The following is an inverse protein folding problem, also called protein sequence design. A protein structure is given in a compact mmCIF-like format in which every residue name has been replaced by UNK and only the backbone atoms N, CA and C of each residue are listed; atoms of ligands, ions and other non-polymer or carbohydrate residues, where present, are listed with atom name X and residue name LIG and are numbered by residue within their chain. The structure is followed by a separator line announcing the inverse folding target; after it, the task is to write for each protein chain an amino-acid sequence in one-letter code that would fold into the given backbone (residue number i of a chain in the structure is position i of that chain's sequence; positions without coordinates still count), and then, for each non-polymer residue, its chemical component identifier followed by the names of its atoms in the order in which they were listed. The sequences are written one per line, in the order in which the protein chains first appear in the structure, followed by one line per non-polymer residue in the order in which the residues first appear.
data_IF_341430793673
#
_entry.id   IF_341430793673
#
_cell.length_a   1.000
_cell.length_b   1.000
_cell.length_c   1.000
_cell.angle_alpha   90.00
_cell.angle_beta   90.00
_cell.angle_gamma   90.00
#
_symmetry.space_group_name_H-M   'P 1'
#
loop_
_entity.id
_entity.type
_entity.pdbx_description
1 polymer ?
#
# COMPACT_ATOMS: atom_id res chain seq x y z
N UNK A 1 41.68 37.67 0.89
CA UNK A 1 42.34 35.95 0.63
C UNK A 1 41.52 35.70 1.62
N UNK A 2 40.86 35.94 2.46
CA UNK A 2 39.65 35.12 3.14
C UNK A 2 38.25 35.10 3.04
N UNK A 3 37.42 35.54 2.26
CA UNK A 3 36.20 35.82 1.77
C UNK A 3 35.77 34.87 0.64
N UNK A 4 37.16 34.25 0.10
CA UNK A 4 36.54 33.37 -0.86
C UNK A 4 36.72 31.45 -0.45
N UNK A 5 37.57 31.72 0.75
CA UNK A 5 36.74 30.77 1.83
C UNK A 5 35.87 30.23 2.90
N UNK A 6 35.23 31.24 3.18
CA UNK A 6 34.20 30.86 3.73
C UNK A 6 32.95 30.27 2.11
N UNK A 7 33.23 30.95 1.55
CA UNK A 7 31.83 30.73 -0.05
C UNK A 7 32.30 29.49 -0.17
N UNK A 8 33.45 28.87 -0.44
CA UNK A 8 33.73 27.39 -0.68
C UNK A 8 33.38 26.37 0.05
N UNK A 9 33.11 26.76 1.49
CA UNK A 9 32.73 26.04 3.01
C UNK A 9 31.19 26.01 2.43
N UNK A 10 30.60 27.10 2.26
CA UNK A 10 29.19 27.28 2.15
C UNK A 10 28.73 26.81 1.11
N UNK A 11 29.54 26.38 0.14
CA UNK A 11 28.93 25.81 -1.16
C UNK A 11 29.16 24.15 -1.19
N UNK A 12 30.20 23.72 -0.37
CA UNK A 12 30.01 22.49 0.53
C UNK A 12 28.86 21.62 1.17
N UNK A 13 28.79 22.46 1.77
CA UNK A 13 27.74 22.40 3.15
C UNK A 13 26.51 22.49 2.16
N UNK A 14 26.31 23.19 1.24
CA UNK A 14 24.74 23.13 0.64
C UNK A 14 24.79 21.91 -0.57
N UNK A 15 25.87 21.41 -0.66
CA UNK A 15 26.10 20.54 -1.54
C UNK A 15 25.46 18.78 -1.06
N UNK A 16 25.84 19.02 0.48
CA UNK A 16 25.58 17.79 1.21
C UNK A 16 23.82 17.75 1.70
N UNK A 17 23.63 18.46 1.45
CA UNK A 17 21.68 18.66 1.73
C UNK A 17 20.99 17.83 0.62
N UNK A 18 21.99 17.69 -0.48
CA UNK A 18 20.86 17.01 -1.59
C UNK A 18 21.25 16.16 -1.63
N UNK A 19 21.73 14.97 -0.46
CA UNK A 19 22.14 13.49 -0.89
C UNK A 19 20.57 13.01 -0.14
N UNK A 20 19.39 13.19 -0.68
CA UNK A 20 18.46 12.15 -0.38
C UNK A 20 18.45 11.05 -1.45
N UNK A 21 18.72 10.16 -1.45
CA UNK A 21 18.44 8.73 -2.38
C UNK A 21 17.04 9.19 -1.98
N UNK A 22 16.26 8.95 -3.08
CA UNK A 22 14.79 8.60 -3.20
C UNK A 22 14.42 7.24 -3.73
N UNK A 23 14.88 6.21 -3.04
CA UNK A 23 14.43 4.46 -2.91
C UNK A 23 13.31 4.61 -3.46
N UNK A 24 13.38 4.64 -4.73
CA UNK A 24 12.50 3.90 -5.97
C UNK A 24 11.81 2.60 -5.23
N UNK A 25 10.63 2.62 -4.42
CA UNK A 25 10.65 1.10 -3.95
C UNK A 25 9.38 0.74 -4.50
N UNK A 26 9.06 -0.42 -5.10
CA UNK A 26 7.62 -1.19 -5.65
C UNK A 26 7.65 -2.90 -4.50
N UNK A 27 6.49 -3.08 -4.05
CA UNK A 27 6.43 -3.89 -2.78
C UNK A 27 5.01 -4.95 -3.84
N UNK A 28 5.54 -5.67 -3.63
CA UNK A 28 4.40 -6.82 -4.47
C UNK A 28 3.93 -7.91 -3.50
N UNK A 29 3.39 -7.79 -2.99
CA UNK A 29 2.52 -9.25 -1.87
C UNK A 29 1.46 -9.84 -2.89
N UNK A 30 1.93 -11.41 -2.98
CA UNK A 30 1.37 -12.44 -3.99
C UNK A 30 0.89 -13.53 -3.43
N UNK A 31 0.04 -14.15 -3.50
CA UNK A 31 -0.68 -15.37 -3.15
C UNK A 31 -1.34 -15.10 -2.08
N UNK A 32 -2.36 -14.16 -1.57
CA UNK A 32 -2.40 -13.39 -0.67
C UNK A 32 -4.04 -14.16 -0.08
N UNK A 33 -4.22 -15.36 0.72
CA UNK A 33 -5.44 -15.69 0.98
C UNK A 33 -6.24 -14.96 2.31
N UNK A 34 -7.49 -15.45 2.52
CA UNK A 34 -8.48 -14.53 3.16
C UNK A 34 -8.99 -15.84 3.69
N UNK A 35 -9.89 -15.61 5.23
CA UNK A 35 -10.48 -16.52 5.81
C UNK A 35 -12.07 -16.42 5.31
N UNK A 36 -11.98 -15.10 4.84
CA UNK A 36 -13.67 -15.37 3.98
C UNK A 36 -13.72 -15.43 3.00
N UNK A 37 -12.55 -15.04 1.73
CA UNK A 37 -13.09 -15.77 0.70
C UNK A 37 -11.91 -16.13 -0.51
N UNK A 38 -12.29 -16.80 -0.93
CA UNK A 38 -11.50 -18.03 -2.03
C UNK A 38 -11.15 -17.45 -3.55
N UNK A 39 -9.88 -16.93 -3.46
CA UNK A 39 -9.29 -16.28 -4.80
C UNK A 39 -8.73 -17.44 -5.54
N UNK A 40 -8.58 -17.56 -6.79
CA UNK A 40 -7.47 -17.70 -7.45
C UNK A 40 -6.26 -17.08 -7.66
N UNK A 41 -6.64 -15.74 -7.55
CA UNK A 41 -5.75 -14.77 -7.55
C UNK A 41 -5.65 -13.69 -6.52
N UNK A 42 -4.57 -13.25 -6.00
CA UNK A 42 -5.08 -12.08 -4.94
C UNK A 42 -4.04 -11.70 -4.83
N UNK A 43 -3.33 -10.61 -5.08
CA UNK A 43 -2.04 -9.39 -5.74
C UNK A 43 -2.14 -8.32 -5.23
N UNK A 44 -1.19 -7.49 -4.28
CA UNK A 44 -1.38 -6.23 -3.81
C UNK A 44 0.07 -5.54 -4.68
N UNK A 45 0.10 -4.67 -5.15
CA UNK A 45 1.06 -4.27 -5.80
C UNK A 45 1.23 -3.01 -5.11
N UNK A 46 2.28 -2.60 -4.33
CA UNK A 46 2.59 -0.78 -3.57
C UNK A 46 3.99 -0.25 -4.54
N UNK A 47 3.27 0.86 -5.44
CA UNK A 47 4.37 1.60 -5.91
C UNK A 47 4.78 2.94 -5.08
N UNK A 48 5.40 2.85 -3.84
CA UNK A 48 5.88 4.02 -3.30
C UNK A 48 6.06 5.21 -3.69
N UNK A 49 6.78 5.53 -4.79
CA UNK A 49 6.81 6.50 -5.79
C UNK A 49 5.57 6.92 -6.11
N UNK A 50 5.06 6.13 -6.64
CA UNK A 50 3.84 6.93 -7.47
C UNK A 50 2.69 7.20 -6.31
N UNK A 51 2.85 6.81 -5.13
CA UNK A 51 1.73 6.52 -4.07
C UNK A 51 0.50 5.90 -4.29
N UNK A 52 0.63 4.73 -4.91
CA UNK A 52 -0.27 4.16 -5.63
C UNK A 52 -0.19 2.90 -4.74
N UNK A 53 -1.44 2.37 -4.26
CA UNK A 53 -1.45 0.85 -4.50
C UNK A 53 -2.56 0.15 -5.57
N UNK A 54 -2.29 -1.04 -6.00
CA UNK A 54 -3.04 -1.40 -7.18
C UNK A 54 -3.20 -3.31 -6.70
N UNK A 55 -4.38 -3.17 -6.30
CA UNK A 55 -5.00 -4.87 -5.86
C UNK A 55 -5.61 -5.62 -7.37
N UNK A 56 -4.56 -6.41 -7.74
CA UNK A 56 -5.61 -7.64 -8.76
C UNK A 56 -6.11 -8.78 -8.04
N UNK A 57 -7.17 -8.98 -7.87
CA UNK A 57 -7.96 -10.40 -7.84
C UNK A 57 -8.68 -10.89 -8.79
N UNK A 58 -8.93 -12.55 -9.02
CA UNK A 58 -9.59 -12.96 -9.69
C UNK A 58 -10.35 -14.53 -8.06
N UNK A 59 -11.54 -14.20 -7.80
CA UNK A 59 -12.56 -14.63 -7.11
C UNK A 59 -12.22 -17.04 -7.94
N UNK A 60 -12.40 -17.21 -6.76
CA UNK A 60 -13.30 -18.31 -7.37
C UNK A 60 -14.23 -18.76 -7.48
N UNK A 61 -14.86 -19.66 -7.82
CA UNK A 61 -16.05 -20.31 -8.54
C UNK A 61 -17.01 -19.86 -7.26
N UNK A 62 -16.64 -20.63 -6.26
CA UNK A 62 -17.39 -20.68 -4.87
C UNK A 62 -18.46 -18.98 -4.24
N UNK A 63 -16.67 -18.40 -4.46
CA UNK A 63 -16.55 -16.84 -3.51
C UNK A 63 -17.83 -15.84 -4.78
N UNK A 64 -17.66 -15.87 -6.20
CA UNK A 64 -18.02 -15.22 -7.04
C UNK A 64 -19.55 -15.63 -7.35
N UNK A 65 -20.14 -16.73 -7.40
CA UNK A 65 -21.39 -17.07 -7.50
C UNK A 65 -22.04 -16.71 -6.09
N UNK A 66 -21.44 -16.80 -4.95
CA UNK A 66 -21.99 -15.87 -3.77
C UNK A 66 -22.31 -14.97 -3.37
N UNK A 67 -20.98 -14.17 -4.27
CA UNK A 67 -21.21 -12.14 -4.67
C UNK A 67 -22.40 -12.07 -5.23
N UNK A 68 -22.46 -13.05 -6.63
CA UNK A 68 -23.19 -12.21 -7.33
C UNK A 68 -24.52 -12.24 -7.23
N UNK A 69 -25.33 -13.26 -6.03
CA UNK A 69 -26.39 -13.22 -5.73
C UNK A 69 -26.67 -12.01 -4.99
N UNK A 70 -26.08 -11.18 -4.39
CA UNK A 70 -25.88 -9.88 -3.61
C UNK A 70 -25.66 -8.82 -4.54
N UNK A 71 -24.86 -8.74 -5.37
CA UNK A 71 -24.22 -7.55 -6.34
C UNK A 71 -24.16 -8.08 -7.57
N UNK A 72 -24.82 -7.58 -8.63
CA UNK A 72 -25.38 -7.78 -9.59
C UNK A 72 -24.02 -7.32 -10.49
N UNK A 73 -22.94 -6.33 -10.47
CA UNK A 73 -21.94 -5.17 -10.82
C UNK A 73 -20.80 -6.59 -10.74
N UNK A 74 -21.22 -6.89 -9.81
CA UNK A 74 -19.47 -7.76 -9.27
C UNK A 74 -18.84 -8.45 -10.41
N UNK A 75 -17.53 -8.34 -10.51
CA UNK A 75 -17.11 -8.62 -11.28
C UNK A 75 -15.70 -9.91 -10.96
N UNK A 76 -16.00 -11.27 -11.71
CA UNK A 76 -15.00 -12.33 -11.12
C UNK A 76 -13.16 -12.47 -10.99
N UNK A 77 -13.05 -11.31 -12.49
CA UNK A 77 -11.84 -10.91 -12.40
C UNK A 77 -11.61 -9.33 -12.04
N UNK A 78 -10.97 -8.80 -11.21
CA UNK A 78 -10.70 -6.74 -11.45
C UNK A 78 -9.73 -6.17 -10.77
N UNK A 79 -9.12 -5.39 -11.35
CA UNK A 79 -8.34 -4.53 -10.28
C UNK A 79 -8.96 -3.58 -10.02
N UNK A 80 -8.52 -3.31 -8.62
CA UNK A 80 -8.34 -1.56 -8.29
C UNK A 80 -7.43 -1.00 -7.85
N UNK A 81 -7.35 0.04 -7.77
CA UNK A 81 -6.15 1.05 -7.61
C UNK A 81 -6.56 1.86 -6.32
N UNK A 82 -5.64 2.51 -5.72
CA UNK A 82 -5.81 3.78 -4.21
C UNK A 82 -4.90 4.42 -4.17
N UNK A 83 -4.68 5.58 -3.96
CA UNK A 83 -3.75 6.20 -3.24
C UNK A 83 -3.57 5.14 -2.34
N UNK A 84 -2.07 5.84 -1.85
CA UNK A 84 -1.17 5.57 -0.44
C UNK A 84 -0.49 6.32 0.22
N UNK A 85 -0.43 6.46 1.75
CA UNK A 85 0.40 7.37 2.25
C UNK A 85 1.52 6.69 3.23
N UNK A 86 2.08 7.35 3.75
CA UNK A 86 2.76 6.68 4.68
C UNK A 86 2.47 7.30 5.98
N UNK A 87 2.83 6.58 7.19
CA UNK A 87 1.98 6.83 8.40
C UNK A 87 3.18 6.24 9.59
N UNK A 88 3.97 7.11 9.86
CA UNK A 88 5.34 6.02 10.44
C UNK A 88 5.60 4.92 9.60
N UNK A 89 5.67 3.70 10.48
CA UNK A 89 6.42 2.77 9.72
C UNK A 89 5.34 1.92 8.84
N UNK A 90 3.99 2.45 8.99
CA UNK A 90 2.50 1.87 8.39
C UNK A 90 2.47 2.72 6.69
N UNK A 91 2.36 1.72 6.01
CA UNK A 91 1.90 2.34 4.58
C UNK A 91 -0.07 1.98 4.65
N UNK A 92 -0.63 3.25 4.25
CA UNK A 92 -2.18 3.04 4.91
C UNK A 92 -2.83 3.64 3.10
N UNK A 93 -3.89 3.11 2.81
CA UNK A 93 -4.81 3.45 1.55
C UNK A 93 -5.61 4.64 2.31
N UNK A 94 -5.94 5.54 1.07
CA UNK A 94 -7.21 6.79 1.05
C UNK A 94 -8.20 5.86 1.83
N UNK A 95 -8.42 6.98 2.67
CA UNK A 95 -10.38 6.49 3.34
C UNK A 95 -11.10 6.28 2.64
N UNK A 96 -11.88 5.20 2.95
CA UNK A 96 -13.17 4.92 1.67
C UNK A 96 -14.45 4.88 2.96
N UNK A 97 -15.52 5.40 2.73
CA UNK A 97 -16.56 5.71 3.77
C UNK A 97 -16.74 7.05 3.52
N UNK A 98 -17.14 7.37 5.21
CA UNK A 98 -17.61 8.76 5.22
C UNK A 98 -16.57 9.54 6.68
N UNK A 99 -16.48 10.45 7.02
CA UNK A 99 -15.94 10.80 8.08
C UNK A 99 -15.94 10.71 9.33
N UNK A 100 -17.13 9.93 9.66
CA UNK A 100 -17.68 9.52 10.90
C UNK A 100 -17.86 8.22 10.92
N UNK A 101 -17.15 7.20 9.99
CA UNK A 101 -16.92 5.87 9.21
C UNK A 101 -16.53 5.57 8.01
N UNK A 102 -15.26 5.01 8.09
CA UNK A 102 -14.21 4.71 6.61
C UNK A 102 -13.79 3.37 7.57
N UNK A 103 -12.96 3.20 6.01
CA UNK A 103 -12.32 1.85 6.41
C UNK A 103 -10.87 2.40 5.40
N UNK A 104 -9.86 1.40 5.56
CA UNK A 104 -8.00 1.78 5.12
C UNK A 104 -7.68 0.33 5.13
N UNK A 105 -6.76 0.08 3.77
CA UNK A 105 -6.11 -1.08 4.15
C UNK A 105 -4.69 -0.46 5.00
N UNK A 106 -3.99 -1.66 5.77
CA UNK A 106 -2.74 -1.07 6.56
C UNK A 106 -1.93 -2.32 6.11
N UNK A 107 -0.57 -1.72 5.60
CA UNK A 107 0.41 -2.14 5.39
C UNK A 107 1.90 -2.35 6.16
N UNK A 108 2.40 -3.19 6.45
CA UNK A 108 3.69 -3.08 6.74
C UNK A 108 4.63 -3.81 5.94
N UNK A 109 5.82 -2.41 6.18
CA UNK A 109 7.34 -3.52 5.14
C UNK A 109 7.48 -4.79 5.43
N UNK A 110 8.12 -5.58 4.51
CA UNK A 110 7.91 -6.61 4.79
C UNK A 110 7.41 -7.75 5.72
N UNK A 111 5.76 -7.40 5.95
CA UNK A 111 4.98 -8.27 6.59
C UNK A 111 3.87 -8.44 5.79
N UNK A 112 3.82 -10.03 5.39
CA UNK A 112 3.17 -11.01 4.86
C UNK A 112 1.17 -10.64 4.85
N UNK A 113 0.93 -9.79 6.59
CA UNK A 113 -0.33 -9.85 6.69
C UNK A 113 -0.60 -8.51 6.48
N UNK A 114 -1.77 -8.46 5.72
CA UNK A 114 -2.55 -7.47 5.64
C UNK A 114 -3.77 -7.06 6.32
N UNK A 115 -3.60 -6.00 6.83
CA UNK A 115 -5.28 -5.45 8.07
C UNK A 115 -5.66 -4.72 7.33
N UNK A 116 -6.96 -4.53 7.64
CA UNK A 116 -7.98 -3.26 7.67
C UNK A 116 -7.59 -2.22 8.40
N UNK A 117 -7.89 -1.26 8.86
CA UNK A 117 -8.27 -0.24 9.83
C UNK A 117 -10.01 -0.01 9.59
N UNK A 118 -10.84 0.13 10.42
CA UNK A 118 -12.49 0.23 10.50
C UNK A 118 -12.26 1.35 11.29
N UNK A 119 -12.83 3.06 11.30
CA UNK A 119 -13.23 3.43 11.88
C UNK A 119 -14.45 3.88 11.94
N UNK A 120 -15.35 3.89 13.20
CA UNK A 120 -16.86 4.10 13.42
C UNK A 120 -16.51 5.37 14.62
N UNK A 121 -17.52 6.02 14.07
CA UNK A 121 -17.46 7.73 15.64
C UNK A 121 -15.69 7.30 16.65
N UNK A 122 -15.16 7.83 16.20
CA UNK A 122 -13.68 7.90 16.53
C UNK A 122 -13.18 6.58 16.96
N UNK A 123 -13.82 5.44 17.38
CA UNK A 123 -13.39 4.29 17.73
C UNK A 123 -12.57 3.63 16.27
N UNK A 124 -11.38 3.45 16.77
CA UNK A 124 -10.33 2.35 15.72
C UNK A 124 -10.70 0.68 15.70
N UNK A 125 -10.68 -0.25 15.09
CA UNK A 125 -10.82 -1.10 15.19
C UNK A 125 -9.59 -1.88 13.66
N UNK A 126 -9.07 -3.12 13.82
CA UNK A 126 -8.10 -3.45 13.15
C UNK A 126 -8.28 -5.06 13.18
N UNK A 127 -8.16 -5.46 12.06
CA UNK A 127 -8.24 -7.00 11.91
C UNK A 127 -7.62 -6.95 10.40
N UNK A 128 -7.05 -8.83 10.72
CA UNK A 128 -6.37 -8.96 9.36
C UNK A 128 -7.70 -9.03 8.54
N UNK A 129 -7.36 -9.10 7.27
CA UNK A 129 -8.43 -9.27 6.27
C UNK A 129 -7.49 -10.28 5.09
N UNK A 130 -6.24 -10.68 5.17
CA UNK A 130 -5.34 -11.36 4.07
C UNK A 130 -3.99 -11.65 4.32
N UNK A 131 -3.51 -12.92 4.45
CA UNK A 131 -1.74 -13.26 4.27
C UNK A 131 -1.54 -13.70 3.51
N UNK A 132 -0.19 -13.16 2.83
CA UNK A 132 -0.11 -13.00 1.27
C UNK A 132 1.23 -14.16 1.71
N UNK A 133 1.81 -14.89 0.94
CA UNK A 133 2.75 -16.31 0.75
C UNK A 133 4.20 -16.17 0.47
N UNK A 134 3.72 -14.88 -0.71
CA UNK A 134 5.43 -14.24 -0.73
C UNK A 134 5.76 -12.45 -1.24
N UNK A 135 6.57 -11.87 -0.66
CA UNK A 135 6.59 -10.22 -0.48
C UNK A 135 7.78 -10.37 -1.35
N UNK A 136 7.60 -9.41 -2.46
CA UNK A 136 9.01 -9.21 -3.50
C UNK A 136 9.26 -7.94 -3.28
N UNK A 137 10.46 -7.12 -2.84
CA UNK A 137 10.84 -5.80 -2.88
C UNK A 137 11.80 -5.49 -4.23
N UNK A 138 11.59 -4.29 -5.01
CA UNK A 138 12.25 -3.67 -5.96
C UNK A 138 12.34 -2.60 -6.00
N UNK A 139 14.14 -2.13 -5.52
CA UNK A 139 14.08 -0.80 -5.86
C UNK A 139 14.69 -0.11 -7.24
N UNK A 140 14.05 1.34 -7.60
CA UNK A 140 14.66 1.10 -9.06
C UNK A 140 16.36 2.18 -8.22
N UNK A 141 16.90 1.88 -9.20
CA UNK A 141 18.27 2.58 -9.71
C UNK A 141 17.73 3.64 -9.95
N UNK A 142 18.18 4.66 -8.97
CA UNK A 142 18.13 6.58 -9.45
C UNK A 142 19.79 7.28 -10.21
#
# INVERSE_FOLDING_TARGET
MKKNKTKLILAILFSLIFSKTLIAEIIILSGCDSKKDGFLKNEYILDLNKLIMTRNYVYNQKTFERYKITDLSIKKENSLTRFIYTDNEKILTDKIGYPQFYTQLLFEKNNPIIRIKTVINNEEGISTISNCKKIENFQKES
#
